data_IF_420508626780
#
_entry.id   IF_420508626780
#
_cell.length_a   1.000
_cell.length_b   1.000
_cell.length_c   1.000
_cell.angle_alpha   90.00
_cell.angle_beta   90.00
_cell.angle_gamma   90.00
#
_symmetry.space_group_name_H-M   'P 1'
#
loop_
_entity.id
_entity.type
_entity.pdbx_description
1 polymer ?
#
# COMPACT_ATOMS: atom_id res chain seq x y z
N UNK A 1 45.11 -25.28 15.83
CA UNK A 1 43.65 -25.55 15.68
C UNK A 1 43.26 -24.47 17.27
N UNK A 2 43.31 -23.14 16.56
CA UNK A 2 42.24 -21.65 16.40
C UNK A 2 41.47 -21.52 17.31
N UNK A 3 42.05 -20.71 18.70
CA UNK A 3 41.44 -20.18 19.84
C UNK A 3 40.49 -19.52 18.50
N UNK A 4 40.17 -18.50 17.54
CA UNK A 4 39.33 -17.82 16.37
C UNK A 4 37.92 -18.20 16.45
N UNK A 5 38.16 -19.57 16.11
CA UNK A 5 36.84 -20.33 15.96
C UNK A 5 35.52 -20.29 16.90
N UNK A 6 36.31 -20.55 18.54
CA UNK A 6 35.09 -20.54 19.88
C UNK A 6 34.80 -19.11 19.66
N UNK A 7 35.56 -17.62 19.12
CA UNK A 7 34.67 -16.59 18.95
C UNK A 7 33.86 -16.17 17.96
N UNK A 8 33.75 -16.97 17.25
CA UNK A 8 32.71 -17.06 16.21
C UNK A 8 31.35 -17.39 16.61
N UNK A 9 31.46 -18.79 17.32
CA UNK A 9 30.55 -19.59 17.36
C UNK A 9 30.09 -18.87 19.05
N UNK A 10 30.65 -18.14 19.69
CA UNK A 10 29.97 -17.40 21.28
C UNK A 10 29.11 -16.06 20.41
N UNK A 11 29.64 -15.55 19.26
CA UNK A 11 28.83 -14.34 18.79
C UNK A 11 27.94 -14.54 17.62
N UNK A 12 27.70 -15.80 17.24
CA UNK A 12 26.42 -16.33 16.52
C UNK A 12 25.00 -16.24 17.66
N UNK A 13 25.13 -16.55 19.25
CA UNK A 13 24.08 -16.63 19.95
C UNK A 13 23.63 -15.61 20.60
N UNK A 14 24.48 -14.22 20.10
CA UNK A 14 23.94 -13.14 20.67
C UNK A 14 23.69 -12.44 19.14
N UNK A 15 22.62 -13.32 18.47
CA UNK A 15 21.07 -12.51 17.66
C UNK A 15 20.43 -12.21 18.73
N UNK A 16 20.19 -10.54 19.15
CA UNK A 16 19.21 -10.20 19.97
C UNK A 16 17.71 -10.83 19.94
N UNK A 17 17.53 -11.54 21.24
CA UNK A 17 16.32 -12.25 21.04
C UNK A 17 14.76 -11.80 20.27
N UNK A 18 14.58 -10.23 20.55
CA UNK A 18 14.13 -9.17 20.09
C UNK A 18 13.82 -9.77 18.67
N UNK A 19 14.88 -10.04 17.55
CA UNK A 19 14.48 -10.71 15.85
C UNK A 19 13.48 -11.64 15.85
N UNK A 20 13.84 -12.67 16.85
CA UNK A 20 12.69 -14.52 16.54
C UNK A 20 11.51 -13.70 17.21
N UNK A 21 10.88 -13.03 17.96
CA UNK A 21 9.84 -12.86 18.07
C UNK A 21 8.74 -12.10 17.30
N UNK A 22 9.69 -11.48 16.18
CA UNK A 22 8.82 -10.77 15.38
C UNK A 22 8.55 -12.11 13.86
N UNK A 23 9.28 -13.22 14.35
CA UNK A 23 8.79 -13.79 12.89
C UNK A 23 7.91 -14.52 13.82
N UNK A 24 7.91 -14.49 15.11
CA UNK A 24 6.52 -15.68 15.18
C UNK A 24 5.03 -15.10 15.63
N UNK A 25 5.04 -13.52 15.75
CA UNK A 25 3.94 -12.96 15.76
C UNK A 25 2.91 -13.02 14.35
N UNK A 26 3.56 -13.18 13.34
CA UNK A 26 3.30 -13.32 11.87
C UNK A 26 2.20 -14.70 11.69
N UNK A 27 2.46 -15.49 12.71
CA UNK A 27 1.67 -16.98 12.64
C UNK A 27 0.57 -16.58 11.82
N UNK A 28 0.39 -16.70 10.84
CA UNK A 28 -1.16 -15.82 10.48
C UNK A 28 -2.00 -17.17 10.76
N UNK A 29 -2.83 -16.30 11.45
CA UNK A 29 -4.28 -17.10 11.31
C UNK A 29 -4.69 -17.17 10.13
N UNK A 30 -5.29 -18.09 9.49
CA UNK A 30 -5.35 -18.21 8.65
C UNK A 30 -6.08 -17.56 7.43
N UNK A 31 -7.19 -16.17 7.85
CA UNK A 31 -7.80 -15.53 7.59
C UNK A 31 -6.59 -14.27 6.86
N UNK A 32 -5.97 -14.04 7.67
CA UNK A 32 -5.30 -12.50 7.62
C UNK A 32 -4.24 -12.77 6.02
N UNK A 33 -3.74 -13.64 5.88
CA UNK A 33 -2.42 -13.83 4.78
C UNK A 33 -3.30 -14.03 3.65
N UNK A 34 -4.74 -14.90 3.18
CA UNK A 34 -5.26 -14.67 2.28
C UNK A 34 -6.00 -13.46 1.94
N UNK A 35 -6.42 -12.63 2.87
CA UNK A 35 -6.96 -10.96 3.09
C UNK A 35 -6.06 -9.67 2.44
N UNK A 36 -4.50 -9.96 2.73
CA UNK A 36 -3.23 -9.64 2.03
C UNK A 36 -3.44 -9.57 1.00
N UNK A 37 -3.25 -11.29 0.23
CA UNK A 37 -2.91 -11.68 -0.96
C UNK A 37 -3.76 -10.75 -2.00
N UNK A 38 -4.84 -11.12 -1.49
CA UNK A 38 -6.50 -10.90 -2.32
C UNK A 38 -6.31 -9.63 -2.40
N UNK A 39 -6.15 -8.44 -1.29
CA UNK A 39 -6.14 -7.06 -1.43
C UNK A 39 -4.99 -6.40 -2.50
N UNK A 40 -3.84 -6.80 -2.08
CA UNK A 40 -2.55 -6.65 -3.21
C UNK A 40 -2.64 -7.24 -4.28
N UNK A 41 -3.58 -8.39 -5.03
CA UNK A 41 -3.93 -8.97 -6.07
C UNK A 41 -5.06 -7.93 -6.88
N UNK A 42 -5.98 -7.41 -5.96
CA UNK A 42 -7.21 -6.69 -6.68
C UNK A 42 -6.33 -5.20 -6.73
N UNK A 43 -4.88 -4.91 -5.97
CA UNK A 43 -4.88 -3.58 -6.31
C UNK A 43 -3.83 -3.12 -7.64
N UNK A 44 -3.01 -4.64 -7.57
CA UNK A 44 -2.24 -4.99 -9.53
C UNK A 44 -3.70 -5.08 -10.49
N UNK A 45 -4.45 -5.26 -10.16
CA UNK A 45 -5.57 -5.67 -11.10
C UNK A 45 -6.03 -4.22 -11.81
N UNK A 46 -6.82 -3.70 -10.68
CA UNK A 46 -7.80 -2.19 -10.49
C UNK A 46 -5.66 -1.35 -11.28
N UNK A 47 -4.48 -1.63 -11.34
CA UNK A 47 -3.54 -0.51 -11.84
C UNK A 47 -3.72 -0.59 -13.07
N UNK A 48 -3.28 -1.97 -13.78
CA UNK A 48 -3.15 -2.45 -15.00
C UNK A 48 -4.41 -2.30 -15.44
N UNK A 49 -6.11 -1.88 -14.86
CA UNK A 49 -6.99 -1.51 -15.98
C UNK A 49 -7.17 -0.01 -15.76
N UNK A 50 -6.56 0.75 -14.65
CA UNK A 50 -6.41 2.29 -15.13
C UNK A 50 -5.44 2.72 -16.29
N UNK A 51 -4.18 2.13 -15.85
CA UNK A 51 -3.39 2.08 -17.31
C UNK A 51 -3.45 2.33 -18.49
N UNK A 52 -4.73 0.60 -18.38
CA UNK A 52 -5.23 0.17 -19.96
C UNK A 52 -5.89 1.55 -20.59
N UNK A 53 -6.71 1.69 -19.24
CA UNK A 53 -7.98 3.43 -19.53
C UNK A 53 -7.20 4.36 -20.02
N UNK A 54 -6.58 5.23 -19.03
CA UNK A 54 -5.32 5.99 -19.30
C UNK A 54 -4.74 5.88 -21.12
N UNK A 55 -3.82 4.99 -21.22
CA UNK A 55 -3.33 4.65 -22.28
C UNK A 55 -4.12 4.60 -23.70
N UNK A 56 -5.57 4.00 -23.56
CA UNK A 56 -6.35 4.24 -24.56
C UNK A 56 -6.97 5.48 -24.66
N UNK A 57 -7.55 6.44 -23.94
CA UNK A 57 -7.35 7.87 -24.18
C UNK A 57 -6.37 8.81 -24.64
N UNK A 58 -4.71 8.42 -23.99
CA UNK A 58 -4.14 8.62 -24.84
C UNK A 58 -3.53 8.82 -26.83
N UNK A 59 -3.69 7.37 -27.15
CA UNK A 59 -3.62 7.05 -28.13
C UNK A 59 -4.80 7.82 -29.08
N UNK A 60 -6.04 7.79 -28.64
CA UNK A 60 -6.78 8.77 -29.44
C UNK A 60 -6.82 9.75 -29.84
N UNK A 61 -6.55 10.22 -30.96
CA UNK A 61 -5.99 11.43 -31.40
C UNK A 61 -7.01 12.07 -31.43
N UNK A 62 -8.16 12.26 -31.54
CA UNK A 62 -9.49 13.21 -31.31
C UNK A 62 -9.55 13.82 -29.72
N UNK A 63 -8.97 12.89 -28.96
CA UNK A 63 -8.90 13.14 -27.43
C UNK A 63 -7.75 13.53 -26.89
N UNK A 64 -7.34 15.15 -26.91
CA UNK A 64 -6.14 15.52 -26.10
C UNK A 64 -6.12 15.38 -24.73
N UNK A 65 -6.36 14.03 -23.91
CA UNK A 65 -6.53 13.77 -22.77
C UNK A 65 -4.91 13.89 -21.88
N UNK A 66 -4.59 14.69 -21.31
CA UNK A 66 -3.49 14.69 -20.44
C UNK A 66 -3.13 13.55 -19.04
N UNK A 67 -4.67 13.00 -18.83
CA UNK A 67 -4.92 11.75 -17.66
C UNK A 67 -3.86 11.23 -17.43
N UNK A 68 -3.12 10.58 -18.07
CA UNK A 68 -2.00 9.83 -18.29
C UNK A 68 -0.72 10.06 -17.64
N UNK A 69 -0.27 11.90 -17.20
CA UNK A 69 0.48 12.26 -16.91
C UNK A 69 0.22 12.41 -15.22
N UNK A 70 -0.89 12.42 -14.69
CA UNK A 70 -0.78 11.78 -13.44
C UNK A 70 -1.39 10.82 -12.76
N UNK A 71 -2.07 9.98 -13.61
CA UNK A 71 -2.16 8.72 -13.67
C UNK A 71 -0.98 7.56 -13.40
N UNK A 72 -0.12 7.73 -14.71
CA UNK A 72 0.63 6.61 -14.98
C UNK A 72 1.93 6.32 -13.91
N UNK A 73 2.36 7.77 -12.97
CA UNK A 73 3.69 7.51 -12.19
C UNK A 73 2.91 6.79 -11.15
N UNK A 74 2.12 7.24 -10.24
CA UNK A 74 0.87 6.35 -9.10
C UNK A 74 0.57 5.33 -9.51
N UNK A 75 0.13 4.74 -10.40
CA UNK A 75 -0.20 3.72 -10.79
C UNK A 75 0.52 2.24 -11.03
N UNK A 76 1.91 3.35 -11.65
CA UNK A 76 3.18 2.63 -12.19
C UNK A 76 3.70 2.66 -10.44
N UNK A 77 4.13 3.60 -9.88
CA UNK A 77 4.73 3.16 -8.25
C UNK A 77 3.56 1.73 -7.69
N UNK A 78 2.25 2.13 -7.68
CA UNK A 78 1.70 1.10 -6.73
C UNK A 78 1.89 -0.32 -7.16
N UNK A 79 1.82 -0.68 -9.04
CA UNK A 79 2.47 -1.82 -9.40
C UNK A 79 3.10 -2.79 -8.86
N UNK A 80 4.64 -1.37 -9.51
CA UNK A 80 5.75 -2.16 -9.05
C UNK A 80 5.26 -2.51 -7.76
N UNK A 81 5.70 -1.57 -6.45
CA UNK A 81 5.16 -1.84 -4.92
C UNK A 81 4.45 -3.28 -4.69
N UNK A 82 3.43 -3.60 -4.97
CA UNK A 82 2.30 -4.56 -5.38
C UNK A 82 3.14 -5.56 -5.95
N UNK A 83 3.75 -5.70 -6.91
CA UNK A 83 3.97 -6.56 -7.16
C UNK A 83 5.76 -7.02 -6.47
N UNK A 84 6.56 -6.14 -6.11
CA UNK A 84 7.39 -6.41 -4.74
C UNK A 84 6.79 -7.44 -3.64
N UNK A 85 5.89 -7.05 -3.21
CA UNK A 85 5.22 -7.66 -2.26
C UNK A 85 4.38 -8.75 -2.75
N UNK A 86 4.19 -9.06 -3.88
CA UNK A 86 3.48 -10.31 -4.19
C UNK A 86 4.41 -11.23 -4.41
N UNK A 87 5.63 -11.27 -5.16
CA UNK A 87 6.91 -11.60 -5.11
C UNK A 87 7.65 -12.27 -4.03
N UNK A 88 7.62 -11.04 -2.68
CA UNK A 88 8.07 -11.44 -1.37
C UNK A 88 7.31 -12.31 -0.82
N UNK A 89 6.08 -12.02 -0.87
CA UNK A 89 5.35 -13.15 -0.29
C UNK A 89 4.94 -14.71 -1.36
N UNK A 90 5.40 -14.91 -2.27
CA UNK A 90 5.60 -15.70 -3.18
C UNK A 90 6.66 -16.37 -3.15
N UNK A 91 8.12 -16.13 -3.17
CA UNK A 91 9.32 -16.42 -2.30
C UNK A 91 9.52 -17.12 -1.41
N UNK A 92 8.32 -17.10 -0.54
CA UNK A 92 8.26 -17.90 0.94
C UNK A 92 9.51 -18.18 1.53
N UNK A 93 10.80 -17.17 1.83
CA UNK A 93 11.68 -17.60 2.19
C UNK A 93 11.37 -16.60 3.30
N UNK A 94 10.50 -17.44 4.44
CA UNK A 94 10.58 -17.10 5.71
C UNK A 94 11.09 -16.72 7.09
N UNK A 95 12.51 -16.29 6.57
CA UNK A 95 13.73 -15.56 7.31
C UNK A 95 14.32 -14.62 6.73
N UNK A 96 13.84 -13.68 5.50
CA UNK A 96 14.66 -13.03 5.18
C UNK A 96 13.17 -11.38 4.81
N UNK A 97 12.12 -11.04 5.85
CA UNK A 97 11.99 -10.38 5.72
C UNK A 97 12.45 -8.74 6.06
N UNK A 98 13.38 -8.06 5.04
CA UNK A 98 14.17 -7.29 5.10
C UNK A 98 13.27 -5.86 4.97
N UNK A 99 11.97 -5.76 4.46
CA UNK A 99 11.30 -4.43 4.75
C UNK A 99 10.67 -4.31 5.78
N UNK A 100 11.18 -3.04 6.90
CA UNK A 100 10.90 -2.97 7.73
C UNK A 100 8.99 -2.18 7.91
N UNK A 101 8.36 -2.76 8.83
CA UNK A 101 7.04 -2.66 8.77
C UNK A 101 6.53 -1.50 8.86
N UNK A 102 7.58 -0.22 9.53
CA UNK A 102 7.12 1.52 9.25
C UNK A 102 7.24 1.63 7.65
N UNK A 103 7.98 0.79 7.03
CA UNK A 103 8.44 1.53 5.69
C UNK A 103 7.31 1.06 4.61
N UNK A 104 6.22 -0.07 4.96
CA UNK A 104 5.32 -1.05 4.79
C UNK A 104 3.99 0.60 4.95
N UNK A 105 4.09 0.96 5.81
CA UNK A 105 3.15 1.62 6.56
C UNK A 105 3.02 2.97 5.57
N UNK A 106 4.40 3.67 5.02
CA UNK A 106 4.78 4.96 5.05
C UNK A 106 3.92 4.70 2.93
N UNK A 107 4.73 3.99 2.48
CA UNK A 107 4.64 3.33 1.40
C UNK A 107 2.86 3.68 0.67
N UNK A 108 1.85 2.59 1.66
CA UNK A 108 0.76 2.85 1.58
C UNK A 108 -0.04 3.88 1.58
N UNK A 109 0.65 4.63 2.67
CA UNK A 109 -0.11 6.13 3.05
C UNK A 109 0.14 7.03 1.77
N UNK A 110 1.43 7.29 1.09
CA UNK A 110 1.75 7.81 0.19
C UNK A 110 1.29 7.69 -1.10
N UNK A 111 0.90 6.39 -1.22
CA UNK A 111 0.00 6.01 -2.35
C UNK A 111 -1.38 6.28 -2.43
N UNK A 112 -1.91 6.62 -1.14
CA UNK A 112 -3.37 6.76 -0.44
C UNK A 112 -3.56 8.16 -1.13
N UNK A 113 -2.80 8.90 -0.79
CA UNK A 113 -2.33 10.33 -0.86
C UNK A 113 -2.38 10.77 -2.15
N UNK A 114 -1.58 9.97 -2.67
CA UNK A 114 -1.14 10.28 -4.61
C UNK A 114 -2.49 9.62 -5.64
N UNK A 115 -3.13 8.65 -5.19
CA UNK A 115 -4.94 8.41 -5.42
C UNK A 115 -6.05 9.28 -5.14
N UNK A 116 -5.73 10.13 -3.92
CA UNK A 116 -6.61 10.80 -3.46
C UNK A 116 -6.10 11.66 -4.65
N UNK A 117 -5.12 12.58 -4.43
CA UNK A 117 -5.27 13.73 -6.04
C UNK A 117 -5.45 13.68 -6.87
N UNK A 118 -5.21 11.96 -7.48
CA UNK A 118 -5.58 11.73 -8.88
C UNK A 118 -7.37 11.60 -9.16
N UNK A 119 -7.73 11.32 -7.98
CA UNK A 119 -9.76 10.88 -7.99
C UNK A 119 -10.46 12.48 -7.85
N UNK A 120 -9.91 13.21 -7.15
CA UNK A 120 -9.97 14.50 -6.96
C UNK A 120 -9.83 15.35 -8.42
N UNK A 121 -8.79 14.99 -8.71
CA UNK A 121 -8.18 15.66 -10.36
C UNK A 121 -9.30 14.92 -11.27
N UNK A 122 -9.51 13.92 -11.30
CA UNK A 122 -10.36 13.02 -12.44
C UNK A 122 -11.95 13.76 -12.17
N UNK A 123 -12.18 13.55 -10.80
CA UNK A 123 -13.65 13.87 -10.69
C UNK A 123 -14.30 15.49 -10.97
N UNK A 124 -13.00 15.88 -11.32
CA UNK A 124 -12.90 17.70 -10.76
C UNK A 124 -13.40 17.81 -12.28
N UNK A 125 -12.32 16.97 -13.75
CA UNK A 125 -12.30 17.46 -14.81
C UNK A 125 -13.99 16.62 -15.26
N UNK A 126 -14.41 15.36 -14.68
CA UNK A 126 -15.57 14.81 -15.00
C UNK A 126 -16.56 15.55 -14.95
N UNK A 127 -16.63 16.18 -13.66
CA UNK A 127 -18.09 17.38 -13.52
C UNK A 127 -17.85 18.49 -14.18
N UNK A 128 -17.28 19.05 -15.10
CA UNK A 128 -16.62 19.48 -15.40
C UNK A 128 -17.59 19.40 -17.08
N UNK A 129 -17.03 18.08 -17.43
CA UNK A 129 -17.24 17.77 -18.37
C UNK A 129 -19.42 17.62 -18.87
N UNK A 130 -19.08 17.05 -17.75
CA UNK A 130 -20.64 16.67 -17.34
C UNK A 130 -21.67 17.89 -17.19
N UNK A 131 -21.43 19.11 -16.56
CA UNK A 131 -22.35 20.45 -16.81
C UNK A 131 -22.54 20.77 -18.14
N UNK A 132 -21.38 20.76 -18.95
CA UNK A 132 -21.41 21.30 -20.10
C UNK A 132 -22.26 20.56 -21.08
N UNK A 133 -22.24 19.10 -20.91
CA UNK A 133 -22.95 18.33 -21.40
C UNK A 133 -24.58 18.60 -21.24
N UNK A 134 -25.26 18.62 -19.94
CA UNK A 134 -26.28 18.92 -19.32
C UNK A 134 -27.13 19.93 -19.51
N UNK A 135 -26.20 21.35 -19.72
CA UNK A 135 -26.74 22.59 -19.92
C UNK A 135 -27.49 22.66 -21.08
N UNK A 136 -27.52 21.53 -22.29
CA UNK A 136 -28.68 21.87 -23.21
C UNK A 136 -28.52 22.68 -24.41
N UNK A 137 -27.68 23.59 -24.04
CA UNK A 137 -27.19 24.39 -25.02
C UNK A 137 -25.84 24.57 -25.68
N UNK A 138 -26.30 22.95 -26.41
CA UNK A 138 -25.27 22.62 -27.43
C UNK A 138 -24.53 23.93 -28.31
N UNK A 139 -24.86 24.89 -28.93
CA UNK A 139 -24.34 26.04 -29.25
C UNK A 139 -23.57 27.30 -28.54
N UNK A 140 -23.65 27.41 -27.54
CA UNK A 140 -22.90 27.57 -26.60
C UNK A 140 -21.07 27.49 -26.53
N UNK A 141 -20.90 26.25 -26.56
CA UNK A 141 -19.59 25.65 -26.30
C UNK A 141 -19.23 25.23 -28.02
N UNK A 142 -20.22 25.42 -29.27
CA UNK A 142 -19.39 25.73 -31.04
C UNK A 142 -19.11 26.70 -31.22
N UNK A 143 -19.45 28.08 -30.33
CA UNK A 143 -18.79 29.20 -31.07
C UNK A 143 -17.16 29.71 -30.66
N UNK A 144 -17.26 29.20 -29.06
CA UNK A 144 -15.97 30.00 -28.48
C UNK A 144 -14.87 28.60 -28.93
N UNK A 145 -14.96 27.15 -29.32
CA UNK A 145 -14.07 26.42 -30.13
C UNK A 145 -13.57 26.55 -31.22
N UNK A 146 -15.01 26.45 -32.65
CA UNK A 146 -14.79 26.59 -33.41
C UNK A 146 -13.80 27.09 -34.04
N UNK A 147 -14.22 28.42 -33.45
CA UNK A 147 -13.52 29.70 -33.80
C UNK A 147 -11.64 29.73 -33.57
N UNK A 148 -10.75 28.33 -32.99
CA UNK A 148 -10.08 27.67 -33.59
C UNK A 148 -9.63 26.66 -33.63
N UNK A 149 -10.48 25.85 -34.04
CA UNK A 149 -10.00 24.02 -34.90
C UNK A 149 -11.53 23.58 -35.76
N UNK A 150 -11.52 24.59 -37.18
CA UNK A 150 -12.22 24.60 -37.83
C UNK A 150 -11.58 23.19 -38.64
N UNK A 151 -11.65 22.10 -38.18
CA UNK A 151 -12.13 21.15 -40.01
C UNK A 151 -12.73 20.10 -39.73
N UNK A 152 -12.63 19.48 -38.49
CA UNK A 152 -13.80 18.12 -38.18
C UNK A 152 -14.42 18.02 -36.66
N UNK A 153 -15.80 18.43 -36.93
CA UNK A 153 -16.99 18.87 -36.09
C UNK A 153 -17.03 17.26 -35.31
N UNK A 154 -16.12 16.77 -34.57
CA UNK A 154 -16.15 15.49 -33.84
C UNK A 154 -16.38 16.14 -32.42
N UNK A 155 -17.13 16.27 -31.05
CA UNK A 155 -17.30 16.98 -30.15
C UNK A 155 -16.38 16.48 -29.02
N UNK A 156 -15.66 17.19 -28.81
CA UNK A 156 -14.51 16.97 -27.80
C UNK A 156 -14.87 15.53 -26.68
N UNK A 157 -16.01 15.83 -25.85
CA UNK A 157 -16.31 14.57 -25.23
C UNK A 157 -17.47 13.94 -25.61
N UNK A 158 -16.79 12.58 -26.57
CA UNK A 158 -17.91 11.60 -27.07
C UNK A 158 -18.48 10.87 -25.28
N UNK A 159 -19.45 10.17 -25.47
CA UNK A 159 -20.08 9.14 -25.10
C UNK A 159 -19.03 8.33 -23.98
N UNK A 160 -18.20 7.84 -25.40
CA UNK A 160 -16.85 7.05 -24.86
C UNK A 160 -15.80 7.31 -23.55
N UNK A 161 -15.43 8.86 -23.90
CA UNK A 161 -14.73 9.13 -23.07
C UNK A 161 -15.36 9.46 -21.91
N UNK A 162 -17.02 10.09 -21.46
CA UNK A 162 -17.37 10.30 -20.34
C UNK A 162 -17.38 8.98 -19.36
N UNK A 163 -17.99 7.42 -20.21
CA UNK A 163 -17.78 6.45 -19.70
C UNK A 163 -16.58 5.83 -18.87
N UNK A 164 -15.48 6.01 -20.06
CA UNK A 164 -14.23 6.03 -19.56
C UNK A 164 -13.75 6.36 -18.21
N UNK A 165 -14.55 7.88 -18.47
CA UNK A 165 -13.94 8.82 -17.14
C UNK A 165 -14.49 8.20 -15.86
N UNK A 166 -15.32 7.73 -16.00
CA UNK A 166 -16.46 7.61 -14.26
C UNK A 166 -15.61 6.15 -14.20
N UNK A 167 -15.24 5.22 -15.31
CA UNK A 167 -14.72 3.97 -14.76
C UNK A 167 -13.52 4.23 -14.45
N UNK A 168 -12.87 4.89 -14.63
CA UNK A 168 -11.35 5.51 -13.96
C UNK A 168 -11.60 6.08 -12.96
N UNK A 169 -12.65 6.96 -12.17
CA UNK A 169 -12.74 7.52 -11.35
C UNK A 169 -13.02 6.57 -10.10
N UNK A 170 -13.97 5.20 -10.36
CA UNK A 170 -14.27 4.15 -10.03
C UNK A 170 -13.53 3.42 -9.36
N UNK A 171 -12.74 2.77 -10.11
CA UNK A 171 -11.61 2.42 -10.01
C UNK A 171 -9.98 3.06 -9.18
N UNK A 172 -9.97 4.39 -9.71
CA UNK A 172 -8.77 4.67 -8.71
C UNK A 172 -9.97 4.98 -7.02
N UNK A 173 -10.79 5.63 -6.91
CA UNK A 173 -11.68 5.43 -5.36
C UNK A 173 -11.57 3.68 -4.82
N UNK A 174 -11.10 2.93 -5.63
CA UNK A 174 -11.18 1.40 -5.31
C UNK A 174 -10.08 1.19 -5.09
N UNK A 175 -8.81 1.80 -5.76
CA UNK A 175 -7.29 1.86 -5.45
C UNK A 175 -7.19 2.71 -3.99
N UNK A 176 -7.72 3.63 -3.90
CA UNK A 176 -8.07 4.42 -2.10
C UNK A 176 -8.31 3.54 -0.81
N UNK A 177 -9.37 2.94 -1.50
CA UNK A 177 -10.18 2.08 -0.62
C UNK A 177 -9.23 0.80 0.14
N UNK A 178 -8.86 0.38 -0.89
CA UNK A 178 -7.38 -0.63 -0.98
C UNK A 178 -6.41 -0.32 -0.35
N UNK A 179 -5.75 0.77 -0.53
CA UNK A 179 -4.26 1.49 0.37
C UNK A 179 -4.59 1.93 1.69
N UNK A 180 -5.88 1.99 1.74
CA UNK A 180 -6.22 2.58 3.17
C UNK A 180 -6.57 1.62 3.84
N UNK A 181 -6.87 0.15 3.50
CA UNK A 181 -7.57 -1.32 4.40
C UNK A 181 -6.17 -1.12 4.76
N UNK A 182 -4.64 -1.52 3.76
CA UNK A 182 -3.36 -1.64 4.06
C UNK A 182 -2.99 -0.97 5.00
N UNK A 183 -3.00 0.23 4.53
CA UNK A 183 -2.07 1.22 5.66
C UNK A 183 -2.81 0.85 7.09
N UNK A 184 -3.94 0.89 7.28
CA UNK A 184 -5.04 0.83 8.54
C UNK A 184 -4.37 -0.54 9.28
N UNK A 185 -4.30 -1.91 8.40
CA UNK A 185 -3.86 -2.75 8.60
C UNK A 185 -2.02 -2.87 9.05
N UNK A 186 -1.48 -2.06 8.75
CA UNK A 186 -0.18 -2.12 9.09
C UNK A 186 -0.05 -1.36 10.22
N UNK A 187 -0.46 -0.37 10.61
CA UNK A 187 -0.60 0.70 11.60
C UNK A 187 -0.98 -0.32 12.76
N UNK A 188 -2.13 -1.09 12.49
CA UNK A 188 -2.53 -2.09 13.77
C UNK A 188 -1.50 -2.82 13.93
N UNK A 189 -0.81 -3.41 13.13
CA UNK A 189 0.43 -4.72 13.11
C UNK A 189 1.48 -3.49 14.18
N UNK A 190 1.96 -2.36 13.93
CA UNK A 190 2.55 -1.74 14.66
C UNK A 190 2.25 -1.48 15.88
N UNK A 191 1.14 -1.38 16.32
CA UNK A 191 0.54 -0.85 17.72
C UNK A 191 1.00 -2.48 18.17
N UNK A 192 0.55 -3.32 17.82
CA UNK A 192 0.46 -4.99 18.33
C UNK A 192 1.90 -5.28 18.84
N UNK A 193 2.78 -5.11 18.25
CA UNK A 193 4.19 -5.03 17.85
C UNK A 193 4.69 -3.83 19.28
N UNK A 194 4.42 -2.35 19.10
CA UNK A 194 4.43 -1.25 20.22
C UNK A 194 4.50 -1.78 21.82
N UNK A 195 3.42 -2.80 21.79
CA UNK A 195 2.38 -3.34 23.21
C UNK A 195 2.97 -4.31 23.63
N UNK A 196 3.59 -5.55 22.61
CA UNK A 196 4.36 -6.29 23.37
C UNK A 196 5.70 -5.69 23.73
N UNK A 197 6.67 -4.85 22.95
CA UNK A 197 7.92 -4.26 23.64
C UNK A 197 7.61 -3.79 25.05
N UNK A 198 6.73 -3.10 25.37
CA UNK A 198 6.24 -2.13 26.20
C UNK A 198 5.98 -2.96 27.66
N UNK A 199 5.56 -4.37 27.42
CA UNK A 199 5.53 -5.43 28.60
C UNK A 199 7.08 -5.60 29.05
N UNK A 200 7.52 -4.95 30.32
CA UNK A 200 8.28 -4.85 31.27
C UNK A 200 8.60 -6.38 30.88
N UNK A 201 9.63 -6.54 30.45
CA UNK A 201 10.34 -8.44 30.51
C UNK A 201 9.95 -8.21 32.17
N UNK A 202 9.37 -9.03 32.96
CA UNK A 202 9.38 -9.13 34.17
C UNK A 202 10.87 -9.74 34.31
N UNK A 203 11.51 -9.43 34.67
CA UNK A 203 13.05 -9.32 34.65
C UNK A 203 12.76 -11.06 35.55
N UNK A 204 13.12 -11.93 34.64
CA UNK A 204 13.93 -12.71 35.75
C UNK A 204 15.15 -12.58 36.89
N UNK A 205 14.72 -11.73 37.17
CA UNK A 205 15.68 -11.66 38.67
C UNK A 205 16.33 -12.72 39.19
N UNK A 206 17.13 -13.31 39.03
CA UNK A 206 17.83 -14.55 39.62
C UNK A 206 17.18 -14.50 41.11
N UNK A 207 16.37 -15.06 41.69
CA UNK A 207 16.37 -15.47 42.92
C UNK A 207 17.24 -14.89 43.92
N UNK A 208 17.29 -13.95 44.49
CA UNK A 208 18.33 -13.44 44.97
C UNK A 208 18.38 -14.02 46.35
N UNK A 209 19.75 -14.27 46.71
CA UNK A 209 20.01 -15.76 47.78
C UNK A 209 19.64 -15.17 49.00
N UNK A 210 18.74 -14.47 49.40
CA UNK A 210 18.09 -13.98 50.34
C UNK A 210 16.90 -15.41 50.54
N UNK A 211 16.27 -15.49 49.49
CA UNK A 211 15.75 -17.26 49.44
C UNK A 211 16.42 -17.88 50.33
N UNK A 212 17.76 -18.19 49.63
CA UNK A 212 18.50 -19.27 50.12
C UNK A 212 18.54 -19.45 51.88
N UNK A 213 18.52 -18.15 52.08
CA UNK A 213 19.41 -17.58 53.61
C UNK A 213 17.98 -18.29 54.81
N UNK A 214 16.83 -17.87 54.20
CA UNK A 214 14.95 -18.17 54.75
C UNK A 214 15.00 -19.51 54.82
N UNK A 215 15.74 -20.35 53.90
CA UNK A 215 15.34 -22.10 53.63
C UNK A 215 16.78 -22.63 54.76
N UNK A 216 17.95 -22.11 54.81
CA UNK A 216 18.44 -22.41 55.85
C UNK A 216 18.19 -22.43 57.26
N UNK A 217 17.90 -21.63 57.75
CA UNK A 217 17.08 -21.11 58.90
C UNK A 217 16.41 -21.69 59.33
N UNK A 218 15.66 -22.57 58.36
CA UNK A 218 14.63 -23.91 59.17
C UNK A 218 14.92 -24.91 59.60
N UNK A 219 16.11 -25.07 59.14
CA UNK A 219 16.23 -26.56 59.39
C UNK A 219 17.19 -26.90 60.41
N UNK A 220 17.42 -25.70 61.35
CA UNK A 220 18.42 -26.04 62.72
C UNK A 220 17.46 -25.55 64.13
N UNK A 221 16.04 -25.64 63.89
CA UNK A 221 15.27 -25.79 64.45
C UNK A 221 14.65 -27.34 64.97
#
# INVERSE_FOLDING_TARGET
MDHNQLQFQHQADHIPNHQRQWTQTTRFGGVWGVSRIVLTSLSIACCTIVLGISTALVVNPAIKSYVIVWTAPQAGAALLWSGVELITACLGKEGLRVIHPGAHAAVHLLLWLGFGVAVGLTAYILDFALVFIGSGDSNAYFEYYNNYYEEDGHGYYSEYYIRSMEALVALLALLIITHISLFARACVELIKCGRMASVPRQADYPLEPLQLAKLSKKNDE
#
